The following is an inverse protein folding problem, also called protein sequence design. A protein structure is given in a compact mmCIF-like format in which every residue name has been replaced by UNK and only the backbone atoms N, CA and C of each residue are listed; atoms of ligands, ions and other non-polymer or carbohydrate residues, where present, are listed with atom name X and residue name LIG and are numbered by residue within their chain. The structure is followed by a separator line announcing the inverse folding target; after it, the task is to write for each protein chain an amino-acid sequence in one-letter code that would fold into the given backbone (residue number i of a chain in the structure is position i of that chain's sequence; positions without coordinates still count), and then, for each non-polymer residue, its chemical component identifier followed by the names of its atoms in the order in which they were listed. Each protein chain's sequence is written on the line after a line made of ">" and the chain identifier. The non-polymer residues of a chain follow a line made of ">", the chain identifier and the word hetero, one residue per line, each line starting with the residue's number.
data_IF_204048703096
#
_entry.id   IF_204048703096
#
_cell.length_a   1.000
_cell.length_b   1.000
_cell.length_c   1.000
_cell.angle_alpha   90.00
_cell.angle_beta   90.00
_cell.angle_gamma   90.00
#
_symmetry.space_group_name_H-M   'P 1'
#
loop_
_entity.id
_entity.type
_entity.pdbx_description
1 polymer ?
#
# COMPACT_ATOMS: atom_id res chain seq x y z
N UNK A 1 -7.28 21.16 -15.85
CA UNK A 1 -6.67 21.73 -15.15
C UNK A 1 -7.52 21.50 -13.79
N UNK A 2 -6.59 21.03 -12.81
CA UNK A 2 -7.30 21.50 -11.32
C UNK A 2 -8.14 22.08 -10.54
N UNK A 3 -8.93 22.78 -9.92
CA UNK A 3 -9.34 23.82 -9.83
C UNK A 3 -8.04 24.32 -8.48
N UNK A 4 -7.71 25.89 -8.16
CA UNK A 4 -6.91 26.19 -7.27
C UNK A 4 -7.26 25.95 -5.28
N UNK A 5 -8.40 25.49 -5.29
CA UNK A 5 -8.28 24.84 -3.99
C UNK A 5 -8.03 23.13 -3.96
N UNK A 6 -8.03 22.39 -5.37
CA UNK A 6 -7.50 21.39 -5.18
C UNK A 6 -5.78 21.16 -4.75
N UNK A 7 -5.42 21.73 -5.61
CA UNK A 7 -3.48 22.07 -5.38
C UNK A 7 -3.66 22.34 -4.14
N UNK A 8 -3.93 23.52 -3.70
CA UNK A 8 -3.45 23.67 -1.94
C UNK A 8 -3.93 22.40 -0.88
N UNK A 9 -4.50 21.93 -1.37
CA UNK A 9 -5.34 20.79 -0.54
C UNK A 9 -3.81 19.68 -0.23
N UNK A 10 -3.95 19.45 -2.00
CA UNK A 10 -2.51 18.45 -2.11
C UNK A 10 -1.36 18.59 -1.61
N UNK A 11 -0.76 20.10 -1.89
CA UNK A 11 -0.12 20.67 -1.43
C UNK A 11 0.52 20.46 0.46
N UNK A 12 -0.85 20.61 0.98
CA UNK A 12 -1.06 20.40 2.71
C UNK A 12 -0.95 19.05 3.08
N UNK A 13 -1.46 18.23 2.32
CA UNK A 13 -1.51 17.48 2.64
C UNK A 13 0.60 16.58 2.99
N UNK A 14 0.81 16.84 1.31
CA UNK A 14 2.14 16.60 0.84
C UNK A 14 2.89 16.81 2.50
N UNK A 15 2.75 18.22 2.45
CA UNK A 15 2.93 18.57 3.77
C UNK A 15 3.25 17.70 5.11
N UNK A 16 2.12 17.49 5.29
CA UNK A 16 1.32 16.35 6.67
C UNK A 16 2.00 15.54 6.39
N UNK A 17 2.26 14.74 5.68
CA UNK A 17 3.26 13.67 5.40
C UNK A 17 4.51 13.72 5.30
N UNK A 18 5.34 14.97 4.65
CA UNK A 18 6.43 14.97 4.99
C UNK A 18 6.84 14.97 6.68
N UNK A 19 5.94 15.77 7.22
CA UNK A 19 6.27 16.37 9.06
C UNK A 19 6.01 14.66 9.76
N UNK A 20 5.38 13.73 9.48
CA UNK A 20 5.14 12.25 9.98
C UNK A 20 6.03 11.64 9.70
N UNK A 21 7.00 11.68 8.62
CA UNK A 21 7.95 10.76 8.08
C UNK A 21 9.22 10.93 8.77
N UNK A 22 9.14 11.96 9.81
CA UNK A 22 10.62 12.12 10.62
C UNK A 22 10.09 11.85 11.82
N UNK A 23 8.93 11.69 12.35
CA UNK A 23 8.24 11.62 13.78
C UNK A 23 8.65 9.54 13.89
N UNK A 24 9.22 9.44 15.10
CA UNK A 24 8.97 8.00 15.55
C UNK A 24 8.67 7.66 16.82
N UNK A 25 8.43 6.67 17.53
CA UNK A 25 8.21 6.19 18.55
C UNK A 25 9.24 6.24 19.55
N UNK A 26 9.26 6.42 20.11
CA UNK A 26 10.76 6.56 21.30
C UNK A 26 11.43 7.61 20.63
N UNK A 27 11.25 8.78 19.57
CA UNK A 27 12.18 8.90 19.47
C UNK A 27 11.59 10.94 19.10
N UNK A 28 11.39 10.96 20.22
CA UNK A 28 10.66 12.66 19.89
C UNK A 28 11.66 13.52 19.34
N UNK A 29 10.78 14.35 18.59
CA UNK A 29 11.87 15.75 17.96
C UNK A 29 11.18 17.37 18.33
N UNK A 30 12.33 18.17 18.24
CA UNK A 30 12.27 19.68 18.81
C UNK A 30 11.83 20.34 17.41
N UNK A 31 10.72 21.51 17.74
CA UNK A 31 10.36 21.80 16.70
C UNK A 31 11.64 22.55 15.60
N UNK A 32 12.07 23.24 15.92
CA UNK A 32 13.42 23.44 15.30
C UNK A 32 14.50 22.42 14.70
N UNK A 33 14.46 21.51 15.02
CA UNK A 33 14.79 20.10 14.07
C UNK A 33 14.17 19.90 13.04
N UNK A 34 12.65 19.63 13.10
CA UNK A 34 11.68 19.42 12.13
C UNK A 34 11.26 20.11 11.26
N UNK A 35 11.75 21.65 11.35
CA UNK A 35 11.57 22.79 10.21
C UNK A 35 13.00 22.57 9.45
N UNK A 36 14.28 22.17 10.02
CA UNK A 36 15.32 21.99 9.37
C UNK A 36 15.28 21.20 8.43
N UNK A 37 14.33 20.01 8.69
CA UNK A 37 14.57 18.83 8.12
C UNK A 37 13.00 19.17 7.09
N UNK A 38 12.06 19.13 7.44
CA UNK A 38 10.77 19.40 6.81
C UNK A 38 11.30 20.82 5.61
N UNK A 39 11.94 21.84 5.47
CA UNK A 39 11.96 22.88 5.02
C UNK A 39 10.97 23.76 4.99
N UNK A 40 9.81 23.45 6.38
CA UNK A 40 8.77 24.27 5.93
C UNK A 40 9.21 25.77 6.99
N UNK A 41 8.18 26.45 6.28
CA UNK A 41 8.42 28.16 6.85
C UNK A 41 7.53 27.83 8.70
N UNK A 42 7.85 28.58 9.35
CA UNK A 42 7.41 28.71 10.70
C UNK A 42 6.14 27.95 11.09
N UNK A 43 5.65 29.07 9.89
CA UNK A 43 3.91 29.30 10.16
C UNK A 43 3.15 28.16 9.67
N UNK A 44 3.82 27.50 8.67
CA UNK A 44 3.48 26.16 7.78
C UNK A 44 3.64 25.15 8.80
N UNK A 45 4.93 25.11 9.50
CA UNK A 45 5.14 23.49 9.93
C UNK A 45 4.11 23.95 11.45
N UNK A 46 3.77 24.74 12.15
CA UNK A 46 3.23 24.90 13.02
C UNK A 46 1.59 24.34 12.60
N UNK A 47 0.88 25.30 11.77
CA UNK A 47 -0.25 24.68 11.84
C UNK A 47 -0.42 23.42 11.44
N UNK A 48 1.20 23.03 10.82
CA UNK A 48 0.57 21.13 10.32
C UNK A 48 0.48 20.37 11.61
N UNK A 49 1.76 20.91 12.48
CA UNK A 49 1.55 20.23 14.04
C UNK A 49 0.43 19.89 14.78
N UNK A 50 0.23 21.55 14.91
CA UNK A 50 -1.64 21.69 15.45
C UNK A 50 -2.62 21.03 15.23
N UNK A 51 -2.38 20.69 13.85
CA UNK A 51 -3.99 19.64 13.02
C UNK A 51 -3.37 18.11 13.14
N UNK A 52 -2.32 17.66 13.43
CA UNK A 52 -1.95 16.64 13.49
C UNK A 52 -1.69 16.00 15.05
N UNK A 53 -1.84 17.20 16.25
CA UNK A 53 -1.89 17.21 17.72
C UNK A 53 -3.79 17.21 17.57
N UNK A 54 -4.65 18.02 17.28
CA UNK A 54 -5.66 18.16 16.90
C UNK A 54 -6.62 16.74 16.76
N UNK A 55 -5.60 15.92 15.62
CA UNK A 55 -5.97 14.35 15.37
C UNK A 55 -5.89 13.00 15.80
N UNK A 56 -4.88 13.70 17.08
CA UNK A 56 -4.12 12.42 18.23
C UNK A 56 -3.58 12.35 16.69
N UNK A 57 -3.08 12.65 16.08
CA UNK A 57 -1.77 11.54 15.20
C UNK A 57 -0.32 11.70 15.65
N UNK A 58 -0.08 12.94 16.44
CA UNK A 58 1.07 13.47 17.43
C UNK A 58 0.85 13.66 18.90
N UNK A 59 2.04 13.38 19.38
CA UNK A 59 1.83 14.08 20.73
C UNK A 59 2.62 15.15 21.04
N UNK A 60 2.27 16.29 21.80
CA UNK A 60 3.23 17.63 22.25
C UNK A 60 3.30 17.37 23.56
N UNK A 61 4.71 17.43 24.01
CA UNK A 61 4.83 17.30 25.56
C UNK A 61 6.64 17.84 25.93
N UNK A 62 6.82 17.89 27.11
CA UNK A 62 8.40 18.73 27.14
C UNK A 62 9.11 17.56 27.53
N UNK A 63 10.05 17.55 27.46
CA UNK A 63 11.70 16.98 27.95
C UNK A 63 12.28 18.38 28.48
N UNK A 64 12.17 18.03 29.96
CA UNK A 64 13.06 19.41 30.50
C UNK A 64 12.23 20.97 30.69
N UNK A 65 12.51 21.75 29.85
CA UNK A 65 12.23 22.65 29.07
C UNK A 65 11.99 23.01 28.02
N UNK A 66 12.34 21.99 27.46
CA UNK A 66 12.13 22.01 26.11
C UNK A 66 11.13 21.34 24.65
N UNK A 67 9.92 21.83 24.51
CA UNK A 67 8.94 21.33 23.47
C UNK A 67 9.57 20.27 22.67
N UNK A 68 8.98 18.99 22.43
CA UNK A 68 8.72 17.75 21.43
C UNK A 68 7.45 17.40 20.65
N UNK A 69 7.84 16.87 19.96
CA UNK A 69 6.44 15.99 19.15
C UNK A 69 6.74 14.64 18.89
N UNK A 70 6.18 13.64 18.77
CA UNK A 70 6.41 12.06 18.80
C UNK A 70 4.99 11.83 18.18
N UNK A 71 5.09 10.77 17.20
CA UNK A 71 4.04 10.21 16.58
C UNK A 71 3.74 9.02 17.88
N UNK A 72 1.88 9.24 17.34
CA UNK A 72 1.14 8.45 18.32
C UNK A 72 0.94 6.69 17.37
N UNK A 73 1.28 6.09 18.49
CA UNK A 73 0.58 4.35 17.42
C UNK A 73 -0.93 5.30 16.60
N UNK A 74 -1.74 5.60 16.97
CA UNK A 74 -2.94 5.91 16.27
C UNK A 74 -2.46 6.96 14.62
N UNK A 75 -1.55 7.56 14.80
CA UNK A 75 -0.55 8.38 13.80
C UNK A 75 0.09 7.79 12.56
N UNK A 76 0.90 6.33 13.52
CA UNK A 76 1.72 5.66 12.73
C UNK A 76 0.65 4.81 12.07
N UNK A 77 -0.56 4.09 12.74
CA UNK A 77 -1.98 3.20 11.80
C UNK A 77 -2.44 4.11 10.60
N UNK A 78 -2.32 5.63 10.67
CA UNK A 78 -3.01 6.31 10.16
C UNK A 78 -2.38 6.83 9.12
N UNK A 79 -0.65 6.50 9.59
CA UNK A 79 0.22 6.77 8.32
C UNK A 79 1.03 5.62 7.49
N UNK A 80 0.69 4.55 7.42
CA UNK A 80 1.19 3.06 7.54
C UNK A 80 0.24 2.90 6.41
N UNK A 81 -1.13 2.97 6.63
CA UNK A 81 -2.13 2.43 5.10
C UNK A 81 -2.40 3.29 4.18
N UNK A 82 -1.56 4.01 4.29
CA UNK A 82 -1.85 5.50 2.86
C UNK A 82 -0.53 5.32 2.11
N UNK A 83 0.52 5.63 2.82
CA UNK A 83 1.82 6.16 2.64
C UNK A 83 2.64 5.31 2.12
N UNK A 84 3.16 3.95 2.79
CA UNK A 84 3.65 2.83 2.20
C UNK A 84 3.72 2.81 0.52
N UNK A 85 2.26 2.38 -0.24
CA UNK A 85 2.02 2.37 -1.69
C UNK A 85 2.24 4.42 -2.58
N UNK A 86 2.08 5.04 -1.91
CA UNK A 86 1.85 6.54 -2.49
C UNK A 86 3.18 6.93 -2.54
N UNK A 87 4.42 6.44 -1.30
CA UNK A 87 5.49 6.88 -1.58
C UNK A 87 6.06 6.34 -2.01
N UNK A 88 6.00 5.12 -2.52
CA UNK A 88 7.01 4.46 -3.08
C UNK A 88 6.34 4.21 -4.85
N UNK A 89 5.35 4.74 -4.97
CA UNK A 89 5.00 5.24 -5.98
C UNK A 89 5.33 6.39 -6.75
N UNK A 90 5.43 7.50 -6.01
CA UNK A 90 6.20 8.40 -5.82
C UNK A 90 7.54 8.34 -6.10
N UNK A 91 8.40 7.69 -5.14
CA UNK A 91 9.99 7.68 -5.69
C UNK A 91 9.97 7.38 -6.63
N UNK A 92 9.54 5.87 -6.89
CA UNK A 92 10.22 4.82 -8.12
C UNK A 92 9.79 6.28 -9.74
N UNK A 93 8.99 6.89 -9.64
CA UNK A 93 8.49 8.22 -10.32
C UNK A 93 9.65 9.61 -10.56
N UNK A 94 10.01 9.61 -9.17
CA UNK A 94 11.68 10.58 -8.99
C UNK A 94 12.72 9.95 -9.94
N UNK A 95 12.77 8.27 -9.47
CA UNK A 95 13.98 7.41 -10.27
C UNK A 95 13.50 7.28 -11.63
N UNK A 96 12.88 7.98 -12.63
CA UNK A 96 12.73 8.28 -13.73
C UNK A 96 11.64 6.72 -14.15
N UNK A 97 10.88 5.97 -13.66
CA UNK A 97 9.74 5.26 -13.03
C UNK A 97 8.60 5.70 -14.03
N UNK A 98 8.16 4.58 -14.49
CA UNK A 98 6.41 4.62 -14.98
C UNK A 98 5.66 4.48 -14.73
N UNK A 99 4.28 5.08 -14.64
CA UNK A 99 3.36 4.66 -13.77
C UNK A 99 2.15 4.26 -14.62
N UNK A 100 1.36 2.91 -15.03
CA UNK A 100 0.83 2.43 -15.54
C UNK A 100 -1.18 2.30 -14.98
N UNK A 101 -1.48 2.92 -15.23
CA UNK A 101 -2.89 3.14 -15.21
C UNK A 101 -3.43 2.04 -15.70
N UNK A 102 -4.24 0.97 -15.40
CA UNK A 102 -5.15 -0.10 -15.98
C UNK A 102 -4.28 -0.86 -17.04
N UNK A 103 -3.23 -1.30 -16.21
CA UNK A 103 -1.82 -1.98 -17.36
C UNK A 103 -2.51 -2.55 -18.58
N UNK A 104 -3.43 -3.79 -18.06
CA UNK A 104 -3.73 -4.77 -18.92
C UNK A 104 -4.67 -3.71 -20.06
N UNK A 105 -5.19 -3.03 -19.27
CA UNK A 105 -6.13 -2.35 -20.22
C UNK A 105 -7.78 -2.90 -19.79
N UNK A 106 -7.78 -3.79 -18.84
CA UNK A 106 -9.28 -4.96 -19.31
C UNK A 106 -10.07 -3.99 -18.44
N UNK A 107 -10.01 -3.46 -17.75
CA UNK A 107 -11.42 -2.44 -16.99
C UNK A 107 -11.89 -1.67 -18.27
N UNK A 108 -10.94 -1.00 -18.40
CA UNK A 108 -11.49 0.19 -19.57
C UNK A 108 -12.40 -0.93 -21.10
N UNK A 109 -11.39 -1.60 -21.25
CA UNK A 109 -12.00 -2.77 -22.69
C UNK A 109 -13.27 -3.21 -22.09
N UNK A 110 -13.27 -3.85 -21.26
CA UNK A 110 -14.33 -4.18 -20.34
C UNK A 110 -15.85 -3.07 -20.37
N UNK A 111 -15.51 -2.10 -20.21
CA UNK A 111 -16.79 -1.24 -20.18
C UNK A 111 -17.16 -0.62 -21.26
N UNK A 112 -15.85 -0.71 -22.07
CA UNK A 112 -16.51 -0.16 -23.46
C UNK A 112 -17.18 -1.23 -24.09
N UNK A 113 -17.39 -2.70 -24.04
CA UNK A 113 -18.19 -3.30 -24.51
C UNK A 113 -19.37 -3.34 -23.72
N UNK A 114 -19.61 -2.77 -22.61
CA UNK A 114 -20.75 -2.99 -22.00
C UNK A 114 -20.96 -4.09 -20.68
N UNK A 115 -19.76 -4.47 -20.25
CA UNK A 115 -19.68 -5.28 -19.45
C UNK A 115 -18.76 -5.01 -18.18
N UNK A 116 -19.22 -5.78 -17.08
CA UNK A 116 -18.72 -5.48 -15.89
C UNK A 116 -17.74 -6.14 -15.45
N UNK A 117 -16.55 -5.32 -15.26
CA UNK A 117 -15.31 -5.81 -15.00
C UNK A 117 -14.88 -4.88 -13.39
N UNK A 118 -14.40 -5.55 -12.41
CA UNK A 118 -14.33 -5.39 -11.04
C UNK A 118 -12.94 -4.87 -10.23
N UNK A 119 -12.33 -5.50 -11.31
CA UNK A 119 -10.92 -5.44 -10.97
C UNK A 119 -10.27 -4.13 -11.30
N UNK A 120 -9.15 -3.50 -11.04
CA UNK A 120 -7.93 -2.63 -11.69
C UNK A 120 -6.99 -2.76 -11.32
N UNK A 121 -5.85 -2.85 -12.39
CA UNK A 121 -4.62 -3.26 -11.98
C UNK A 121 -3.56 -1.62 -12.44
N UNK A 122 -3.09 -1.27 -11.46
CA UNK A 122 -1.98 -0.77 -11.38
C UNK A 122 -0.55 -0.86 -11.69
N UNK A 123 0.24 -0.52 -12.30
CA UNK A 123 1.53 -0.93 -12.24
C UNK A 123 2.82 0.30 -12.27
N UNK A 124 3.51 0.41 -11.43
CA UNK A 124 4.68 1.27 -11.56
C UNK A 124 6.11 0.37 -11.17
N UNK A 125 6.41 1.06 -12.20
CA UNK A 125 7.93 0.52 -12.46
C UNK A 125 9.52 1.10 -12.61
N UNK A 126 10.51 0.84 -12.09
CA UNK A 126 11.59 1.72 -12.70
C UNK A 126 12.16 1.31 -13.60
N UNK A 127 12.02 2.62 -14.82
CA UNK A 127 12.32 2.76 -16.07
C UNK A 127 14.15 1.70 -16.52
N UNK A 128 14.40 1.60 -15.95
CA UNK A 128 15.85 0.62 -15.45
C UNK A 128 14.94 -0.75 -15.79
N UNK A 129 14.02 -0.74 -15.33
CA UNK A 129 13.71 -2.54 -14.97
C UNK A 129 13.25 -3.17 -15.90
N UNK A 130 12.09 -2.07 -16.74
CA UNK A 130 11.58 -2.24 -18.04
C UNK A 130 12.40 -2.80 -18.92
N UNK A 131 13.52 -2.58 -19.14
CA UNK A 131 14.66 -2.87 -20.52
C UNK A 131 15.38 -4.24 -20.03
N UNK A 132 15.32 -4.66 -18.97
CA UNK A 132 16.52 -5.43 -18.29
C UNK A 132 15.34 -6.85 -17.77
N UNK A 133 14.50 -6.96 -16.85
CA UNK A 133 13.75 -7.76 -16.33
C UNK A 133 12.83 -7.67 -16.18
N UNK A 134 11.37 -6.88 -16.95
CA UNK A 134 10.16 -6.95 -15.86
C UNK A 134 9.46 -8.67 -15.22
N UNK A 135 9.14 -8.61 -13.98
CA UNK A 135 8.80 -9.72 -13.67
C UNK A 135 7.12 -10.22 -13.79
N UNK A 136 6.56 -8.81 -14.12
CA UNK A 136 5.23 -8.72 -13.92
C UNK A 136 4.57 -8.17 -15.42
N UNK A 137 5.07 -9.77 -16.48
CA UNK A 137 4.91 -9.94 -18.07
C UNK A 137 3.04 -9.43 -17.83
N UNK A 138 2.17 -8.92 -18.75
CA UNK A 138 1.38 -8.72 -19.31
C UNK A 138 0.27 -10.27 -18.68
N UNK A 139 1.10 -11.19 -19.58
CA UNK A 139 0.33 -12.68 -19.20
C UNK A 139 0.44 -12.90 -17.69
N UNK A 140 1.51 -12.21 -16.60
CA UNK A 140 1.49 -12.92 -15.23
C UNK A 140 0.36 -12.41 -14.41
N UNK A 141 0.30 -10.72 -14.97
CA UNK A 141 -0.73 -9.95 -14.40
C UNK A 141 -2.14 -10.32 -14.95
N UNK A 142 -2.55 -10.87 -15.93
CA UNK A 142 -3.63 -11.21 -16.32
C UNK A 142 -4.24 -12.49 -15.60
N UNK A 143 -3.11 -13.65 -15.59
CA UNK A 143 -3.08 -14.57 -14.72
C UNK A 143 -3.95 -14.88 -13.50
N UNK A 144 -3.23 -13.39 -12.57
CA UNK A 144 -3.55 -13.03 -11.38
C UNK A 144 -4.58 -12.65 -10.89
N UNK A 145 -5.09 -11.46 -12.26
CA UNK A 145 -6.59 -11.38 -12.28
C UNK A 145 -7.28 -12.16 -12.65
N UNK A 146 -7.48 -12.83 -13.15
CA UNK A 146 -8.07 -13.98 -13.57
C UNK A 146 -8.50 -15.21 -12.15
N UNK A 147 -7.00 -15.26 -11.64
CA UNK A 147 -7.46 -15.91 -10.49
C UNK A 147 -8.27 -15.40 -9.09
N UNK A 148 -7.98 -14.61 -9.07
CA UNK A 148 -8.32 -13.31 -8.09
C UNK A 148 -10.13 -12.94 -8.06
N UNK A 149 -10.66 -12.95 -9.27
CA UNK A 149 -11.85 -13.06 -9.78
C UNK A 149 -12.64 -13.94 -9.64
N UNK A 150 -12.18 -15.55 -10.13
CA UNK A 150 -12.59 -16.41 -10.34
C UNK A 150 -12.74 -17.17 -8.52
N UNK A 151 -11.65 -16.95 -7.56
CA UNK A 151 -11.94 -17.27 -6.20
C UNK A 151 -12.70 -16.57 -5.77
N UNK A 152 -12.95 -15.38 -5.88
CA UNK A 152 -13.75 -14.53 -5.64
C UNK A 152 -15.22 -14.98 -5.37
N UNK A 153 -15.23 -14.86 -6.95
CA UNK A 153 -16.47 -15.58 -7.46
C UNK A 153 -16.98 -16.82 -6.48
N UNK A 154 -16.43 -17.66 -6.84
CA UNK A 154 -16.30 -19.31 -6.18
C UNK A 154 -16.73 -19.01 -4.07
N UNK A 155 -15.94 -18.36 -3.92
CA UNK A 155 -16.17 -17.69 -2.77
C UNK A 155 -17.19 -17.64 -2.30
N UNK A 156 -17.76 -16.21 -2.78
CA UNK A 156 -19.40 -16.06 -3.57
C UNK A 156 -20.21 -16.91 -3.29
N UNK A 157 -20.12 -17.78 -4.07
CA UNK A 157 -21.51 -18.85 -4.32
C UNK A 157 -21.03 -20.13 -2.83
N UNK A 158 -19.98 -20.42 -2.42
CA UNK A 158 -19.74 -21.01 -1.15
C UNK A 158 -20.54 -20.72 -0.03
N UNK A 159 -19.63 -19.49 0.14
CA UNK A 159 -20.29 -18.86 1.84
C UNK A 159 -21.79 -18.33 1.69
N UNK A 160 -22.29 -18.18 0.58
CA UNK A 160 -23.77 -17.70 0.22
C UNK A 160 -23.53 -16.75 0.64
N UNK A 161 -22.49 -15.63 -0.05
CA UNK A 161 -22.39 -14.35 0.56
C UNK A 161 -23.69 -13.54 -0.11
N UNK A 162 -24.55 -12.81 0.66
CA UNK A 162 -24.86 -11.37 -0.03
C UNK A 162 -24.15 -10.45 -0.70
N UNK A 163 -24.03 -10.17 -1.76
CA UNK A 163 -22.90 -9.71 -2.96
C UNK A 163 -23.82 -8.07 -2.84
N UNK A 164 -25.39 -8.60 -2.88
CA UNK A 164 -26.30 -7.21 -3.55
C UNK A 164 -26.39 -6.27 -3.05
N UNK A 165 -25.81 -6.43 -1.42
CA UNK A 165 -25.52 -5.78 -0.34
C UNK A 165 -24.39 -5.14 0.13
N UNK A 166 -23.24 -5.18 -0.50
CA UNK A 166 -21.84 -4.94 -0.29
C UNK A 166 -22.12 -3.84 -1.85
N UNK A 167 -22.27 -2.42 -1.37
CA UNK A 167 -21.88 -1.53 -2.18
C UNK A 167 -21.26 -0.62 -2.31
N UNK A 168 -20.48 0.25 -3.10
CA UNK A 168 -19.83 1.09 -2.80
C UNK A 168 -18.03 0.57 -2.07
N UNK A 169 -17.26 -0.55 -1.55
CA UNK A 169 -16.65 -1.24 -1.07
C UNK A 169 -15.63 -1.25 -1.95
N UNK A 170 -14.28 -1.15 -1.81
CA UNK A 170 -12.93 -1.40 -2.07
C UNK A 170 -11.84 -2.26 -1.11
N UNK A 171 -11.34 -3.17 -2.47
CA UNK A 171 -10.34 -3.37 -1.74
C UNK A 171 -9.10 -3.55 -2.45
N UNK A 172 -7.86 -3.51 -1.84
CA UNK A 172 -6.44 -3.18 -2.59
C UNK A 172 -5.54 -3.72 -2.02
N UNK A 173 -4.92 -4.31 -3.01
CA UNK A 173 -3.82 -5.67 -2.96
C UNK A 173 -2.39 -4.83 -3.71
N UNK A 174 -1.65 -4.39 -2.40
CA UNK A 174 -0.40 -3.90 -2.80
C UNK A 174 1.00 -5.03 -2.67
N UNK A 175 1.47 -5.43 -4.01
CA UNK A 175 3.03 -5.56 -4.17
C UNK A 175 4.03 -5.09 -3.79
N UNK A 176 4.54 -4.57 -3.20
CA UNK A 176 6.18 -4.31 -3.27
C UNK A 176 7.23 -5.39 -3.65
N UNK A 177 7.70 -5.47 -4.51
CA UNK A 177 9.05 -6.04 -5.40
C UNK A 177 10.23 -5.55 -4.98
N UNK A 178 11.00 -5.79 -3.93
CA UNK A 178 12.47 -5.50 -4.41
C UNK A 178 13.37 -6.38 -4.75
N UNK A 179 13.81 -6.09 -6.24
CA UNK A 179 15.01 -6.79 -6.90
C UNK A 179 16.23 -7.38 -6.31
N UNK A 180 16.84 -6.43 -5.47
CA UNK A 180 17.81 -7.31 -4.93
C UNK A 180 17.77 -8.70 -3.78
N UNK A 181 16.21 -8.34 -3.10
CA UNK A 181 15.92 -9.04 -2.12
C UNK A 181 15.81 -10.37 -2.95
N UNK A 182 14.80 -10.12 -4.00
CA UNK A 182 13.88 -11.42 -5.14
C UNK A 182 15.06 -12.13 -5.84
N UNK A 183 16.25 -11.68 -6.26
CA UNK A 183 17.60 -11.90 -6.81
C UNK A 183 18.31 -13.28 -5.78
N UNK A 184 18.61 -12.71 -4.65
CA UNK A 184 18.59 -13.02 -3.62
C UNK A 184 17.93 -14.54 -2.66
N UNK A 185 16.83 -14.26 -3.24
CA UNK A 185 15.78 -15.40 -2.74
C UNK A 185 15.54 -16.35 -3.73
N UNK A 186 15.89 -16.09 -4.78
CA UNK A 186 15.98 -17.16 -6.35
C UNK A 186 17.16 -17.78 -5.78
N UNK A 187 18.06 -17.02 -5.75
CA UNK A 187 19.75 -17.62 -5.47
C UNK A 187 19.90 -19.20 -4.16
N UNK A 188 18.86 -18.36 -3.12
CA UNK A 188 18.76 -19.21 -2.04
C UNK A 188 17.78 -19.92 -2.18
N UNK A 189 17.26 -19.68 -2.98
CA UNK A 189 15.69 -21.28 -3.17
C UNK A 189 15.37 -20.73 -1.77
N UNK A 190 14.57 -19.79 -1.45
CA UNK A 190 14.05 -19.62 -0.48
C UNK A 190 12.55 -20.18 -0.07
N UNK A 191 11.83 -19.72 -1.05
CA UNK A 191 10.32 -20.31 -1.34
C UNK A 191 11.04 -21.72 -0.94
N UNK A 192 11.34 -22.28 -1.95
CA UNK A 192 11.32 -24.40 -1.19
C UNK A 192 11.63 -24.27 -0.55
N UNK A 193 12.40 -23.69 -0.08
CA UNK A 193 13.55 -23.97 2.00
C UNK A 193 12.17 -24.02 2.62
N UNK A 194 11.26 -22.77 2.50
CA UNK A 194 10.33 -22.57 3.45
C UNK A 194 8.76 -23.30 3.20
N UNK A 195 8.92 -24.00 2.02
CA UNK A 195 7.66 -25.14 1.85
C UNK A 195 7.97 -26.31 3.12
N UNK A 196 9.12 -26.65 2.41
CA UNK A 196 9.77 -27.79 3.33
C UNK A 196 10.30 -27.91 4.75
N UNK A 197 10.08 -26.50 5.30
CA UNK A 197 9.78 -26.19 7.05
C UNK A 197 8.97 -26.12 7.54
N UNK A 198 7.61 -25.17 6.66
CA UNK A 198 6.21 -25.26 7.17
C UNK A 198 5.40 -26.37 6.88
N UNK A 199 6.14 -27.53 5.97
CA UNK A 199 5.17 -28.61 6.32
C UNK A 199 5.06 -29.33 7.58
N UNK A 200 6.35 -29.14 8.11
CA UNK A 200 6.56 -29.38 9.62
C UNK A 200 5.86 -29.14 10.62
N UNK A 201 5.53 -27.86 10.70
CA UNK A 201 4.91 -27.07 11.74
C UNK A 201 3.33 -26.54 11.37
N UNK A 202 2.45 -27.02 12.78
CA UNK A 202 0.98 -26.68 13.02
C UNK A 202 1.11 -25.36 13.45
N UNK A 203 0.72 -24.76 12.77
CA UNK A 203 0.51 -23.53 13.20
C UNK A 203 -1.37 -23.59 13.49
N UNK A 204 -1.74 -22.79 14.77
CA UNK A 204 -3.43 -22.33 14.09
C UNK A 204 -3.48 -21.61 13.48
N UNK A 205 -4.48 -21.77 12.80
CA UNK A 205 -4.52 -21.52 11.29
C UNK A 205 -5.47 -19.92 11.68
N UNK A 206 -5.87 -18.76 11.02
CA UNK A 206 -6.54 -18.14 11.19
C UNK A 206 -7.93 -17.98 9.86
N UNK A 207 -8.75 -17.53 9.95
CA UNK A 207 -10.35 -17.38 9.40
C UNK A 207 -10.00 -17.67 8.18
N UNK A 208 -8.64 -16.56 7.45
CA UNK A 208 -8.58 -16.94 5.90
C UNK A 208 -8.10 -17.77 5.47
N UNK A 209 -6.98 -18.67 6.32
CA UNK A 209 -6.13 -19.64 6.05
C UNK A 209 -7.09 -21.02 6.32
N UNK A 210 -7.74 -21.29 6.99
CA UNK A 210 -9.40 -22.08 6.82
C UNK A 210 -10.13 -21.78 5.52
N UNK A 211 -10.45 -20.77 5.22
CA UNK A 211 -10.85 -20.55 4.08
C UNK A 211 -10.77 -20.90 3.14
N UNK A 212 -9.35 -20.60 2.99
CA UNK A 212 -8.20 -21.52 1.66
C UNK A 212 -8.42 -22.54 1.20
N UNK A 213 -7.97 -23.13 2.78
CA UNK A 213 -8.15 -25.03 2.19
C UNK A 213 -9.69 -25.94 2.08
N UNK A 214 -10.76 -25.17 2.60
CA UNK A 214 -12.45 -25.13 2.09
C UNK A 214 -11.93 -24.83 1.00
N UNK A 215 -11.59 -24.46 0.05
CA UNK A 215 -11.61 -23.67 -1.25
C UNK A 215 -10.87 -24.89 -2.51
N UNK A 216 -9.89 -25.40 -1.69
CA UNK A 216 -8.60 -26.10 -1.72
C UNK A 216 -8.76 -27.81 -1.93
N UNK A 217 -9.92 -28.09 -0.98
CA UNK A 217 -10.19 -29.72 -1.18
C UNK A 217 -11.80 -29.14 -1.87
N UNK A 218 -12.43 -28.50 -2.27
CA UNK A 218 -12.95 -28.39 -3.64
C UNK A 218 -13.14 -28.68 -4.73
N UNK A 219 -11.50 -28.39 -5.10
CA UNK A 219 -11.11 -28.11 -6.38
C UNK A 219 -10.44 -29.71 -6.91
N UNK A 220 -10.75 -30.62 -6.03
CA UNK A 220 -9.85 -31.98 -5.53
C UNK A 220 -11.13 -33.27 -5.93
N UNK A 221 -12.32 -32.30 -6.16
CA UNK A 221 -13.47 -33.42 -6.35
C UNK A 221 -14.26 -33.14 -8.15
#
# INVERSE_FOLDING_TARGET
>A
MPKPSEYQGKVREANRMNVLSFLKIGNPMRFKELKDLTKLSQMGLYKILKELEEKKAIRYYHIGKTPVYEITKKGLASFSETMTLGIIMDQIQKDDGEYFHDYLGRKKLMETQGLSWGIQDDLVINSELENKIQPLLYEIIKNIQNTIYQNTRDISKIKNIDIKNIKNKKIVLGLIIEYDELIKSINENSLETYQKINKKQKYPKNKFQKASEELSELEKI
#
